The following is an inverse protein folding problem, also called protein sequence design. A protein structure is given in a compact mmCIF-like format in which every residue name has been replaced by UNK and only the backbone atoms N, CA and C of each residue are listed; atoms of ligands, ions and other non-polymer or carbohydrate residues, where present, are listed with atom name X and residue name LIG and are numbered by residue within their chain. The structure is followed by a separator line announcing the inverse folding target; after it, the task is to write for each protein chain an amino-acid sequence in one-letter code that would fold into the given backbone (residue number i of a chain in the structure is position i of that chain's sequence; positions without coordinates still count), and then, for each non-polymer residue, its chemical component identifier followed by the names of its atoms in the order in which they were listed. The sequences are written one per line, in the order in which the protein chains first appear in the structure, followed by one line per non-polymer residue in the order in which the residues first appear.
data_IF_578686653268
#
_entry.id   IF_578686653268
#
_cell.length_a   1.000
_cell.length_b   1.000
_cell.length_c   1.000
_cell.angle_alpha   90.00
_cell.angle_beta   90.00
_cell.angle_gamma   90.00
#
_symmetry.space_group_name_H-M   'P 1'
#
loop_
_entity.id
_entity.type
_entity.pdbx_description
1 polymer ?
#
# COMPACT_ATOMS: atom_id res chain seq x y z
N UNK A 1 16.56 3.02 21.36
CA UNK A 1 16.92 1.23 20.17
C UNK A 1 15.73 1.48 19.31
N UNK A 2 14.11 1.57 19.86
CA UNK A 2 12.93 1.58 18.96
C UNK A 2 13.00 2.10 18.27
N UNK A 3 13.18 3.67 18.50
CA UNK A 3 13.07 5.00 17.72
C UNK A 3 14.05 4.62 15.72
N UNK A 4 15.46 3.99 16.38
CA UNK A 4 16.51 4.13 15.44
C UNK A 4 15.72 2.90 13.94
N UNK A 5 15.53 1.87 15.24
CA UNK A 5 14.83 0.55 14.14
C UNK A 5 13.38 1.31 13.20
N UNK A 6 12.64 1.81 13.73
CA UNK A 6 11.53 2.23 13.35
C UNK A 6 11.97 3.09 12.01
N UNK A 7 12.59 4.18 12.37
CA UNK A 7 13.27 5.07 11.12
C UNK A 7 13.97 4.29 9.99
N UNK A 8 14.91 3.81 10.51
CA UNK A 8 15.47 2.75 9.59
C UNK A 8 14.45 1.63 8.79
N UNK A 9 13.36 1.73 8.99
CA UNK A 9 12.13 0.40 8.57
C UNK A 9 11.06 1.49 7.68
N UNK A 10 10.72 2.55 7.97
CA UNK A 10 10.28 3.65 7.56
C UNK A 10 11.28 4.10 6.12
N UNK A 11 12.41 4.31 6.11
CA UNK A 11 13.71 4.21 5.10
C UNK A 11 13.30 3.10 3.93
N UNK A 12 13.12 1.96 4.68
CA UNK A 12 13.41 0.81 3.26
C UNK A 12 11.79 1.05 2.73
N UNK A 13 11.29 1.13 3.88
CA UNK A 13 9.79 1.24 2.79
C UNK A 13 9.76 2.23 1.82
N UNK A 14 10.18 3.36 2.25
CA UNK A 14 9.97 4.89 1.25
C UNK A 14 11.17 4.45 0.11
N UNK A 15 11.92 3.32 0.32
CA UNK A 15 12.68 3.21 -1.16
C UNK A 15 12.16 2.08 -1.88
N UNK A 16 11.41 1.17 -1.47
CA UNK A 16 10.49 0.30 -2.21
C UNK A 16 9.00 1.20 -2.95
N UNK A 17 8.52 2.05 -2.10
CA UNK A 17 7.45 2.67 -2.92
C UNK A 17 8.29 3.37 -3.97
N UNK A 18 9.34 4.18 -3.90
CA UNK A 18 9.70 4.79 -5.04
C UNK A 18 10.14 3.64 -6.26
N UNK A 19 10.43 2.59 -5.45
CA UNK A 19 10.98 1.23 -6.67
C UNK A 19 9.88 1.11 -7.27
N UNK A 20 8.55 0.88 -6.34
CA UNK A 20 7.72 0.56 -6.87
C UNK A 20 6.59 1.05 -8.18
N UNK A 21 6.50 2.33 -7.71
CA UNK A 21 6.31 3.50 -8.92
C UNK A 21 6.96 3.36 -10.21
N UNK A 22 8.31 3.61 -9.92
CA UNK A 22 9.71 3.51 -11.09
C UNK A 22 9.26 2.03 -11.82
N UNK A 23 8.70 0.76 -11.28
CA UNK A 23 8.29 -0.05 -11.41
C UNK A 23 6.87 -0.10 -12.51
N UNK A 24 6.35 0.58 -11.82
CA UNK A 24 4.64 1.21 -12.58
C UNK A 24 5.01 1.67 -13.75
N UNK A 25 5.56 2.82 -14.00
CA UNK A 25 5.95 3.37 -14.95
C UNK A 25 6.50 3.09 -15.72
N UNK A 26 7.81 1.89 -16.11
CA UNK A 26 8.24 1.19 -16.74
C UNK A 26 7.31 -0.18 -17.60
N UNK A 27 6.31 -0.49 -16.85
CA UNK A 27 5.50 -1.43 -16.97
C UNK A 27 4.26 -0.98 -18.02
N UNK A 28 4.19 -1.69 -19.15
CA UNK A 28 3.01 -1.22 -20.37
C UNK A 28 1.91 -2.74 -20.17
N UNK A 29 1.62 -3.63 -19.28
CA UNK A 29 0.78 -4.45 -19.16
C UNK A 29 -0.51 -4.35 -17.89
N UNK A 30 -1.61 -3.80 -18.42
CA UNK A 30 -2.23 -3.45 -17.36
C UNK A 30 -2.61 -4.14 -16.05
N UNK A 31 -2.72 -5.24 -16.66
CA UNK A 31 -3.10 -6.52 -15.50
C UNK A 31 -1.51 -6.69 -14.61
N UNK A 32 -0.29 -6.28 -15.17
CA UNK A 32 0.73 -6.34 -14.35
C UNK A 32 0.71 -4.92 -13.29
N UNK A 33 0.02 -4.05 -14.27
CA UNK A 33 0.41 -2.46 -13.48
C UNK A 33 -0.89 -2.39 -12.42
N UNK A 34 -1.97 -3.20 -12.73
CA UNK A 34 -3.02 -3.49 -11.70
C UNK A 34 -2.17 -4.11 -10.30
N UNK A 35 -1.73 -5.39 -10.22
CA UNK A 35 -1.23 -5.97 -9.66
C UNK A 35 0.06 -4.93 -8.89
N UNK A 36 0.56 -4.00 -9.08
CA UNK A 36 1.59 -3.10 -8.82
C UNK A 36 1.10 -1.95 -8.11
N UNK A 37 -0.10 -1.73 -8.65
CA UNK A 37 -0.89 -0.46 -7.48
C UNK A 37 -1.77 -1.19 -6.58
N UNK A 38 -1.54 -2.27 -6.28
CA UNK A 38 -1.96 -2.84 -5.07
C UNK A 38 -0.54 -3.07 -4.41
N UNK A 39 0.01 -3.72 -4.54
CA UNK A 39 1.42 -3.40 -3.78
C UNK A 39 2.03 -2.05 -3.36
N UNK A 40 1.73 -1.16 -4.07
CA UNK A 40 2.28 0.17 -3.99
C UNK A 40 1.09 0.37 -2.66
N UNK A 41 -0.10 0.50 -2.81
CA UNK A 41 -0.81 0.86 -1.57
C UNK A 41 -0.62 0.34 -0.21
N UNK A 42 -0.65 -1.16 -0.49
CA UNK A 42 -0.28 -1.64 0.74
C UNK A 42 0.86 -1.03 1.38
N UNK A 43 2.02 -1.17 0.28
CA UNK A 43 3.31 -0.38 0.72
C UNK A 43 3.40 1.10 1.68
N UNK A 44 2.23 1.86 1.01
CA UNK A 44 1.93 3.19 1.96
C UNK A 44 1.22 2.46 3.36
N UNK A 45 0.36 2.31 3.21
CA UNK A 45 -0.59 1.58 4.11
C UNK A 45 0.80 0.87 5.18
N UNK A 46 2.11 0.29 4.81
CA UNK A 46 2.91 -0.19 5.78
C UNK A 46 3.40 1.21 6.66
N UNK A 47 3.90 2.21 5.68
CA UNK A 47 4.82 3.38 6.14
C UNK A 47 3.78 3.84 7.04
N UNK A 48 2.36 4.03 6.70
CA UNK A 48 1.50 4.92 7.90
C UNK A 48 1.19 3.71 9.24
N UNK A 49 1.42 2.83 9.50
CA UNK A 49 1.49 1.90 10.73
C UNK A 49 2.82 2.51 11.41
N UNK A 50 4.03 2.30 10.73
CA UNK A 50 5.23 2.29 11.50
C UNK A 50 5.59 4.47 11.85
N UNK A 51 5.08 5.26 11.15
CA UNK A 51 4.93 5.91 11.48
C UNK A 51 3.66 6.58 12.78
N UNK A 52 2.33 5.81 12.86
CA UNK A 52 1.33 5.67 13.43
C UNK A 52 2.04 5.39 15.34
N UNK A 53 3.10 4.45 15.05
CA UNK A 53 4.06 3.57 16.15
C UNK A 53 4.35 5.30 16.74
N UNK A 54 4.96 6.36 16.27
CA UNK A 54 5.40 7.91 16.61
C UNK A 54 4.33 8.53 17.65
N UNK A 55 3.02 8.66 17.05
CA UNK A 55 2.18 9.37 17.58
C UNK A 55 0.94 8.47 18.65
N UNK A 56 0.46 9.08 19.59
CA UNK A 56 -0.30 8.43 20.16
C UNK A 56 -1.50 8.85 20.26
N UNK A 57 -1.79 8.68 19.34
CA UNK A 57 -3.44 8.29 18.81
C UNK A 57 -4.34 7.53 18.09
N UNK A 58 -5.59 7.13 19.17
CA UNK A 58 -6.00 6.29 18.86
C UNK A 58 -6.83 6.20 17.70
N UNK A 59 -7.12 7.03 16.97
CA UNK A 59 -7.44 7.40 15.49
C UNK A 59 -7.29 6.71 14.70
N UNK A 60 -5.41 6.56 14.45
CA UNK A 60 -4.63 6.43 13.73
C UNK A 60 -4.80 4.98 13.31
N UNK A 61 -5.49 4.27 14.04
CA UNK A 61 -5.75 2.70 14.03
C UNK A 61 -6.88 2.52 13.67
N UNK A 62 -7.78 3.16 13.50
CA UNK A 62 -9.00 3.33 12.57
C UNK A 62 -9.02 3.60 11.11
N UNK A 63 -7.97 4.40 11.02
CA UNK A 63 -7.50 5.09 9.90
C UNK A 63 -7.11 3.83 9.14
N UNK A 64 -6.03 2.81 10.19
CA UNK A 64 -5.61 2.14 9.57
C UNK A 64 -6.55 0.67 8.63
N UNK A 65 -7.88 0.59 9.95
CA UNK A 65 -8.63 -1.01 9.47
C UNK A 65 -9.22 -0.22 8.41
N UNK A 66 -9.79 1.17 8.35
CA UNK A 66 -10.45 1.26 7.27
C UNK A 66 -9.78 1.44 5.98
N UNK A 67 -8.08 2.06 6.06
CA UNK A 67 -7.60 1.72 4.92
C UNK A 67 -7.69 0.38 4.30
N UNK A 68 -6.88 -0.41 4.87
CA UNK A 68 -6.74 -2.06 4.67
C UNK A 68 -7.84 -2.68 4.06
N UNK A 69 -9.11 -2.38 4.61
CA UNK A 69 -10.69 -3.01 4.11
C UNK A 69 -10.84 -2.33 3.18
N UNK A 70 -11.43 -1.25 2.92
CA UNK A 70 -12.07 0.11 2.45
C UNK A 70 -11.69 0.23 1.25
N UNK A 71 -10.13 0.86 1.54
CA UNK A 71 -9.62 1.12 0.63
C UNK A 71 -8.69 0.57 -0.20
N UNK A 72 -8.26 -0.59 0.69
CA UNK A 72 -7.42 -1.69 -0.07
C UNK A 72 -8.28 -3.02 -0.73
N UNK A 73 -8.90 -3.95 -0.30
CA UNK A 73 -9.39 -5.22 -0.43
C UNK A 73 -10.37 -4.27 -1.79
N UNK A 74 -11.58 -3.42 -1.78
CA UNK A 74 -12.13 -2.99 -2.68
C UNK A 74 -12.35 -2.84 -3.93
N UNK A 75 -10.73 -1.70 -3.87
CA UNK A 75 -10.23 -1.43 -5.13
C UNK A 75 -9.92 -2.44 -6.10
N UNK A 76 -8.99 -3.45 -5.21
CA UNK A 76 -8.21 -4.49 -6.00
C UNK A 76 -9.42 -5.46 -6.63
N UNK A 77 -10.37 -5.91 -6.07
CA UNK A 77 -11.36 -6.82 -6.09
C UNK A 77 -12.31 -5.98 -7.72
N UNK A 78 -12.00 -4.53 -7.53
CA UNK A 78 -13.21 -3.97 -8.42
C UNK A 78 -12.13 -3.95 -9.80
N UNK A 79 -10.96 -3.51 -9.52
CA UNK A 79 -9.77 -4.01 -10.65
C UNK A 79 -9.95 -5.50 -11.22
N UNK A 80 -10.01 -6.28 -10.44
CA UNK A 80 -10.23 -7.84 -10.65
C UNK A 80 -11.38 -8.20 -11.99
N UNK A 81 -12.29 -7.47 -11.23
CA UNK A 81 -14.15 -7.86 -11.92
C UNK A 81 -13.97 -7.49 -13.45
N UNK A 82 -13.33 -6.09 -13.17
CA UNK A 82 -13.41 -5.01 -14.42
C UNK A 82 -12.54 -5.96 -15.95
N UNK A 83 -11.26 -6.27 -15.15
CA UNK A 83 -10.20 -6.99 -16.12
C UNK A 83 -11.12 -8.44 -16.32
N UNK A 84 -11.72 -8.93 -15.98
CA UNK A 84 -12.07 -10.19 -15.57
C UNK A 84 -13.65 -9.97 -17.14
N UNK A 85 -13.44 -8.67 -17.05
CA UNK A 85 -15.26 -8.80 -17.60
C UNK A 85 -16.85 -9.28 -17.19
N UNK A 86 -16.27 -9.24 -15.69
CA UNK A 86 -17.56 -9.97 -15.05
C UNK A 86 -17.34 -11.55 -15.46
N UNK A 87 -15.96 -12.26 -15.95
CA UNK A 87 -16.13 -13.69 -16.13
C UNK A 87 -15.44 -14.13 -14.72
N UNK A 88 -16.42 -15.06 -13.89
CA UNK A 88 -16.24 -15.46 -13.03
C UNK A 88 -14.91 -15.96 -13.12
#
# INVERSE_FOLDING_TARGET
MFVILASIGMGLIAVAVIATVALMAATRDQLTVAVISDLLFYSMVGFYIVWSMFHDSQIDYEVIFLTAIVGGVLPTMSTARIISKGRR
#
